data_IF_205088870244
#
_entry.id   IF_205088870244
#
_cell.length_a   1.000
_cell.length_b   1.000
_cell.length_c   1.000
_cell.angle_alpha   90.00
_cell.angle_beta   90.00
_cell.angle_gamma   90.00
#
_symmetry.space_group_name_H-M   'P 1'
#
loop_
_entity.id
_entity.type
_entity.pdbx_description
1 polymer ?
#
# COMPACT_ATOMS: atom_id res chain seq x y z
N UNK A 1 -34.83 1.51 3.10
CA UNK A 1 -32.93 1.07 3.32
C UNK A 1 -32.54 1.35 4.62
N UNK A 2 -32.93 0.76 5.44
CA UNK A 2 -31.92 0.62 7.30
C UNK A 2 -30.41 1.49 6.59
N UNK A 3 -29.93 2.78 6.91
CA UNK A 3 -28.54 2.83 7.09
C UNK A 3 -28.17 1.92 7.66
N UNK A 4 -26.80 1.25 7.08
CA UNK A 4 -26.20 0.19 8.27
C UNK A 4 -25.49 1.30 8.93
N UNK A 5 -25.06 1.09 10.32
CA UNK A 5 -24.11 2.25 11.01
C UNK A 5 -23.02 2.26 10.20
N UNK A 6 -22.51 3.57 10.06
CA UNK A 6 -20.69 3.77 9.35
C UNK A 6 -20.03 3.18 10.22
N UNK A 7 -19.00 1.98 9.90
CA UNK A 7 -18.32 1.74 10.69
C UNK A 7 -17.01 2.75 11.28
N UNK A 8 -16.78 2.71 12.63
CA UNK A 8 -15.87 3.65 13.30
C UNK A 8 -14.72 3.92 11.96
N UNK A 9 -14.38 4.97 12.00
CA UNK A 9 -13.08 5.69 11.54
C UNK A 9 -12.76 7.24 12.11
N UNK A 10 -11.47 6.47 12.93
CA UNK A 10 -10.78 7.59 14.05
C UNK A 10 -10.55 9.10 13.06
N UNK A 11 -10.04 8.14 11.52
CA UNK A 11 -8.88 9.50 10.90
C UNK A 11 -10.16 10.52 10.24
N UNK A 12 -11.72 9.60 9.78
CA UNK A 12 -13.04 10.81 9.49
C UNK A 12 -12.73 11.96 10.90
N UNK A 13 -12.79 11.59 12.00
CA UNK A 13 -13.13 12.64 13.01
C UNK A 13 -11.94 13.67 13.19
N UNK A 14 -10.83 13.20 12.71
CA UNK A 14 -9.47 13.98 12.41
C UNK A 14 -9.65 15.39 11.67
N UNK A 15 -10.09 14.51 10.55
CA UNK A 15 -10.30 15.35 9.28
C UNK A 15 -11.22 16.22 9.78
N UNK A 16 -12.37 15.91 10.30
CA UNK A 16 -13.54 16.89 10.50
C UNK A 16 -13.08 18.02 11.29
N UNK A 17 -12.62 17.72 12.58
CA UNK A 17 -12.26 18.71 13.46
C UNK A 17 -11.04 19.43 13.07
N UNK A 18 -10.22 19.48 12.21
CA UNK A 18 -8.94 19.97 11.03
C UNK A 18 -9.68 21.01 9.88
N UNK A 19 -10.30 20.74 9.55
CA UNK A 19 -11.83 21.65 9.01
C UNK A 19 -12.61 22.36 9.63
N UNK A 20 -12.92 22.32 10.69
CA UNK A 20 -13.54 22.96 11.52
C UNK A 20 -12.62 24.23 12.19
N UNK A 21 -11.62 23.59 12.44
CA UNK A 21 -10.81 24.76 12.95
C UNK A 21 -9.70 25.30 11.65
N UNK A 22 -10.56 25.56 10.54
CA UNK A 22 -9.89 25.91 9.71
C UNK A 22 -8.42 25.58 9.21
N UNK A 23 -7.71 24.61 9.30
CA UNK A 23 -6.18 23.85 8.82
C UNK A 23 -6.52 24.07 8.03
N UNK A 24 -5.40 24.12 7.00
CA UNK A 24 -5.27 23.74 5.77
C UNK A 24 -5.60 24.20 4.50
N UNK A 25 -6.05 25.56 4.93
CA UNK A 25 -6.78 26.05 4.01
C UNK A 25 -8.38 25.62 3.94
N UNK A 26 -8.94 24.36 4.55
CA UNK A 26 -9.93 23.97 4.22
C UNK A 26 -9.76 22.68 3.31
N UNK A 27 -8.73 22.49 2.69
CA UNK A 27 -8.27 21.10 1.85
C UNK A 27 -7.95 19.74 2.67
N UNK A 28 -8.05 19.03 2.21
CA UNK A 28 -7.53 17.57 2.40
C UNK A 28 -6.85 16.77 0.94
N UNK A 29 -5.58 16.68 1.26
CA UNK A 29 -4.45 16.08 0.36
C UNK A 29 -4.03 14.82 1.01
N UNK A 30 -4.66 13.61 0.43
CA UNK A 30 -3.97 12.28 0.75
C UNK A 30 -3.25 11.97 0.12
N UNK A 31 -2.16 10.75 -0.27
CA UNK A 31 -1.61 10.15 -0.88
C UNK A 31 -1.45 8.42 -0.87
N UNK A 32 -1.49 7.53 -1.43
CA UNK A 32 -0.90 6.18 -2.10
C UNK A 32 0.75 6.01 -2.10
N UNK A 33 1.28 5.64 -1.45
CA UNK A 33 2.75 5.96 -1.78
C UNK A 33 3.29 4.42 -1.68
N UNK A 34 2.88 3.52 -2.83
CA UNK A 34 3.47 2.52 -2.76
C UNK A 34 4.84 2.36 -3.33
N UNK A 35 5.77 1.76 -2.39
CA UNK A 35 7.47 1.06 -3.17
C UNK A 35 6.96 0.20 -4.05
N UNK A 36 7.45 0.42 -5.35
CA UNK A 36 7.47 -0.11 -6.81
C UNK A 36 7.73 -1.47 -7.18
N UNK A 37 7.72 -2.26 -5.96
CA UNK A 37 8.86 -3.62 -5.76
C UNK A 37 8.51 -5.14 -5.85
N UNK A 38 7.05 -4.86 -6.01
CA UNK A 38 6.04 -5.93 -5.78
C UNK A 38 4.21 -5.72 -6.23
N UNK A 39 3.78 -6.81 -6.34
CA UNK A 39 2.28 -6.47 -6.68
C UNK A 39 1.58 -6.28 -5.20
N UNK A 40 0.63 -5.61 -5.72
CA UNK A 40 -0.25 -5.37 -4.22
C UNK A 40 -1.21 -6.55 -4.05
N UNK A 41 -1.59 -6.49 -2.45
CA UNK A 41 -2.31 -7.19 -1.78
C UNK A 41 -3.16 -6.73 -1.10
N UNK A 42 -4.28 -7.51 -0.43
CA UNK A 42 -5.42 -7.36 0.44
C UNK A 42 -5.42 -6.06 1.14
N UNK A 43 -4.12 -6.19 2.36
CA UNK A 43 -3.80 -4.91 3.18
C UNK A 43 -3.23 -3.81 1.96
N UNK A 44 -3.05 -4.01 1.16
CA UNK A 44 -2.59 -2.36 0.27
C UNK A 44 -4.10 -2.11 -0.05
N UNK A 45 -4.94 -2.57 -0.23
CA UNK A 45 -6.02 -2.57 -1.02
C UNK A 45 -7.22 -1.63 0.27
N UNK A 46 -6.70 -2.27 1.81
CA UNK A 46 -7.59 -0.90 2.71
C UNK A 46 -6.73 0.49 2.80
N UNK A 47 -5.37 0.55 2.65
CA UNK A 47 -4.80 1.97 2.48
C UNK A 47 -5.26 2.60 1.32
N UNK A 48 -5.50 1.51 0.40
CA UNK A 48 -6.52 2.73 -0.90
C UNK A 48 -7.35 3.42 -0.89
N UNK A 49 -8.55 2.00 -0.57
CA UNK A 49 -9.45 2.52 0.06
C UNK A 49 -9.49 4.01 0.89
N UNK A 50 -8.98 4.14 2.23
CA UNK A 50 -8.99 4.80 3.14
C UNK A 50 -8.45 6.35 2.46
N UNK A 51 -7.37 6.25 1.69
CA UNK A 51 -6.32 7.27 1.32
C UNK A 51 -7.37 7.95 0.02
N UNK A 52 -7.80 7.30 -0.95
CA UNK A 52 -8.82 7.75 -1.62
C UNK A 52 -10.86 8.02 -1.26
N UNK A 53 -10.69 7.25 -0.23
CA UNK A 53 -12.22 7.42 -0.14
C UNK A 53 -12.32 8.76 1.13
N UNK A 54 -11.32 8.64 1.77
CA UNK A 54 -11.14 10.17 2.74
C UNK A 54 -10.90 11.39 1.86
N UNK A 55 -10.11 11.49 0.72
CA UNK A 55 -9.93 12.39 0.00
C UNK A 55 -11.19 12.83 -0.52
N UNK A 56 -11.72 11.26 -1.63
CA UNK A 56 -13.00 11.93 -2.07
C UNK A 56 -14.30 12.52 -1.34
N UNK A 57 -14.73 12.19 0.32
CA UNK A 57 -15.85 12.51 1.06
C UNK A 57 -15.43 13.75 1.66
N UNK A 58 -14.58 13.99 1.81
CA UNK A 58 -13.66 15.89 2.04
C UNK A 58 -13.84 16.80 0.99
N UNK A 59 -14.25 16.31 -0.32
CA UNK A 59 -14.10 16.93 -2.14
C UNK A 59 -12.21 17.10 -1.80
N UNK A 60 -11.98 17.09 -1.58
CA UNK A 60 -10.23 16.60 -1.94
C UNK A 60 -9.97 15.78 -2.71
N UNK A 61 -8.23 15.80 -2.78
CA UNK A 61 -7.91 14.48 -3.45
C UNK A 61 -6.77 13.86 -3.12
N UNK A 62 -6.49 12.70 -3.28
CA UNK A 62 -5.63 11.98 -3.74
C UNK A 62 -4.06 11.21 -4.82
N UNK A 63 -3.08 11.54 -4.66
CA UNK A 63 -2.06 11.65 -5.00
C UNK A 63 -2.00 10.23 -5.06
N UNK A 64 -1.06 9.63 -6.38
CA UNK A 64 -0.40 8.01 -6.18
C UNK A 64 1.19 8.47 -6.70
N UNK A 65 1.75 8.07 -5.09
CA UNK A 65 3.15 8.56 -5.03
C UNK A 65 4.22 7.19 -5.26
N UNK A 66 4.92 6.72 -6.48
CA UNK A 66 6.28 5.68 -6.09
C UNK A 66 7.14 6.29 -5.19
N UNK A 67 6.87 5.22 -3.67
CA UNK A 67 8.11 5.42 -3.12
C UNK A 67 9.29 5.06 -3.79
N UNK A 68 10.00 5.68 -4.97
CA UNK A 68 10.86 5.21 -5.46
C UNK A 68 12.12 5.28 -5.17
N UNK A 69 12.58 4.92 -3.80
CA UNK A 69 14.01 6.12 -3.46
C UNK A 69 15.29 4.70 -3.92
N UNK A 70 14.86 4.00 -4.33
CA UNK A 70 15.83 2.77 -3.84
C UNK A 70 16.39 2.29 -5.25
N UNK A 71 17.47 2.52 -6.31
CA UNK A 71 17.57 2.02 -7.47
C UNK A 71 17.90 1.07 -8.03
N UNK A 72 17.38 -0.16 -6.70
CA UNK A 72 17.42 -1.81 -7.19
C UNK A 72 16.77 -2.27 -7.05
N UNK A 73 15.53 -1.98 -6.38
CA UNK A 73 14.75 -2.89 -6.45
C UNK A 73 13.59 -2.46 -7.45
N UNK A 74 13.24 -2.01 -8.07
CA UNK A 74 11.82 -1.18 -9.12
C UNK A 74 12.27 -1.40 -10.12
N UNK A 75 10.63 -2.08 -10.48
CA UNK A 75 10.48 -2.58 -12.29
C UNK A 75 9.21 -1.82 -12.57
N UNK A 76 9.41 -1.52 -13.97
CA UNK A 76 8.08 -1.20 -14.73
C UNK A 76 6.77 -2.20 -14.50
N UNK A 77 7.19 -3.04 -14.42
CA UNK A 77 6.01 -4.08 -14.44
C UNK A 77 5.16 -4.09 -13.18
N UNK A 78 5.98 -3.33 -12.11
CA UNK A 78 5.21 -3.11 -10.67
C UNK A 78 4.29 -2.02 -10.51
N UNK A 79 4.65 -1.04 -11.33
CA UNK A 79 4.49 0.51 -11.59
C UNK A 79 3.12 0.04 -12.36
N UNK A 80 3.26 -0.34 -13.52
CA UNK A 80 2.16 -0.91 -14.41
C UNK A 80 0.93 -1.14 -13.86
N UNK A 81 1.47 -2.98 -13.19
CA UNK A 81 0.71 -3.57 -12.00
C UNK A 81 -0.40 -2.59 -10.93
N UNK A 82 0.15 -1.48 -10.23
CA UNK A 82 0.36 -1.14 -9.06
C UNK A 82 -0.78 0.13 -9.80
N UNK A 83 -1.00 0.96 -11.49
CA UNK A 83 -1.19 1.37 -12.02
C UNK A 83 -3.01 1.21 -12.24
N UNK A 84 -2.61 0.27 -12.71
CA UNK A 84 -4.06 -1.45 -13.17
C UNK A 84 -4.92 -1.33 -12.05
N UNK A 85 -4.27 -1.95 -11.15
CA UNK A 85 -4.93 -2.10 -9.79
C UNK A 85 -5.83 -1.06 -9.10
N UNK A 86 -5.03 -0.11 -8.52
CA UNK A 86 -6.11 1.32 -8.33
C UNK A 86 -6.80 1.76 -9.07
N UNK A 87 -7.05 1.87 -10.88
CA UNK A 87 -7.89 1.91 -11.36
C UNK A 87 -8.74 0.81 -11.94
N UNK A 88 -9.13 -0.64 -11.28
CA UNK A 88 -9.68 -1.93 -11.10
C UNK A 88 -10.14 -1.19 -9.78
N UNK A 89 -9.68 -1.09 -8.75
CA UNK A 89 -10.46 -0.74 -7.80
C UNK A 89 -11.35 0.38 -7.62
N UNK A 90 -11.83 0.86 -9.27
CA UNK A 90 -12.21 2.30 -9.65
C UNK A 90 -12.08 3.40 -8.48
N UNK A 91 -10.75 3.79 -8.26
CA UNK A 91 -9.86 5.03 -7.57
C UNK A 91 -9.33 5.79 -9.13
N UNK A 92 -9.42 7.15 -8.70
CA UNK A 92 -8.28 7.33 -9.53
C UNK A 92 -7.82 8.64 -9.06
N UNK A 93 -6.18 8.71 -9.25
CA UNK A 93 -5.04 9.65 -8.57
C UNK A 93 -5.47 11.55 -9.49
N UNK A 94 -5.22 12.26 -8.29
CA UNK A 94 -4.96 13.78 -9.36
C UNK A 94 -3.38 13.71 -9.99
N UNK A 95 -2.74 13.31 -8.94
CA UNK A 95 -1.07 13.43 -9.55
C UNK A 95 -0.83 12.34 -9.49
N UNK A 96 -0.06 11.68 -10.40
CA UNK A 96 1.02 10.56 -10.30
C UNK A 96 2.67 11.46 -9.98
N UNK A 97 3.19 10.55 -9.17
CA UNK A 97 4.81 11.20 -8.54
C UNK A 97 5.41 10.36 -8.64
N UNK A 98 6.77 10.67 -8.43
CA UNK A 98 7.65 9.66 -8.09
C UNK A 98 8.73 10.55 -7.07
N UNK A 99 9.07 9.82 -5.73
CA UNK A 99 10.27 10.26 -4.92
C UNK A 99 11.48 10.76 -5.67
N UNK A 100 11.67 10.16 -6.48
CA UNK A 100 12.72 10.52 -7.30
C UNK A 100 12.84 11.38 -8.05
N UNK A 101 11.48 12.05 -8.41
CA UNK A 101 11.29 13.56 -9.26
C UNK A 101 12.07 14.68 -7.81
N UNK A 102 11.67 14.44 -6.83
CA UNK A 102 12.22 15.36 -5.53
C UNK A 102 13.71 15.19 -5.30
N UNK A 103 14.55 14.42 -6.06
CA UNK A 103 16.00 14.21 -5.18
C UNK A 103 16.70 15.19 -5.29
N UNK A 104 16.43 16.22 -6.37
CA UNK A 104 17.39 17.72 -6.15
C UNK A 104 16.71 18.49 -4.98
N UNK A 105 15.42 18.39 -4.67
CA UNK A 105 15.16 19.60 -3.85
C UNK A 105 15.36 18.46 -2.13
N UNK A 106 15.53 17.47 -2.14
CA UNK A 106 16.05 16.74 -0.97
C UNK A 106 17.34 16.80 -0.90
N UNK A 107 18.19 16.79 -1.66
CA UNK A 107 19.35 17.27 -1.81
C UNK A 107 19.42 18.44 -1.10
N UNK A 108 19.09 19.64 -1.86
CA UNK A 108 19.32 20.93 -0.97
C UNK A 108 18.75 20.50 0.51
N UNK A 109 17.88 20.28 0.79
CA UNK A 109 17.49 20.10 2.29
C UNK A 109 18.71 19.65 2.64
N UNK A 110 19.25 18.67 2.51
CA UNK A 110 20.55 18.24 3.36
C UNK A 110 21.59 18.92 3.81
N UNK A 111 21.44 19.65 2.04
CA UNK A 111 22.75 20.94 2.28
C UNK A 111 22.62 21.85 3.69
N UNK A 112 21.25 22.37 3.87
CA UNK A 112 20.55 23.07 4.46
C UNK A 112 20.68 22.33 6.26
N UNK A 113 20.65 21.20 5.94
CA UNK A 113 20.56 20.31 7.42
C UNK A 113 21.88 20.54 7.99
N UNK A 114 23.32 20.61 6.73
CA UNK A 114 24.24 20.88 7.28
C UNK A 114 24.88 21.85 7.41
N UNK A 115 24.42 23.12 6.88
CA UNK A 115 24.21 24.44 7.05
C UNK A 115 24.12 24.48 8.49
N UNK A 116 23.29 24.16 9.60
CA UNK A 116 22.44 24.53 10.46
C UNK A 116 23.11 23.21 11.28
N UNK A 117 24.29 23.09 10.64
CA UNK A 117 24.97 21.86 12.07
C UNK A 117 23.93 20.69 12.41
N UNK A 118 22.93 20.66 11.65
CA UNK A 118 22.20 19.45 12.44
C UNK A 118 22.01 18.22 11.06
N UNK A 119 23.26 17.89 10.49
CA UNK A 119 23.77 16.39 9.78
C UNK A 119 25.33 17.07 9.83
N UNK A 120 25.49 15.61 9.64
CA UNK A 120 27.14 15.05 9.61
C UNK A 120 27.66 14.15 8.80
N UNK A 121 28.22 13.72 7.95
CA UNK A 121 29.17 12.88 7.52
C UNK A 121 29.67 12.03 8.82
N UNK A 122 28.89 10.69 8.16
CA UNK A 122 29.73 9.43 9.31
C UNK A 122 30.58 8.47 8.70
N UNK A 123 31.79 8.45 8.73
CA UNK A 123 32.68 7.79 7.83
C UNK A 123 32.83 6.37 8.52
N UNK A 124 32.40 5.69 9.64
CA UNK A 124 31.65 4.71 10.45
C UNK A 124 31.55 3.43 9.34
N UNK A 125 32.16 2.16 9.62
CA UNK A 125 31.05 1.02 9.26
C UNK A 125 29.55 0.87 9.44
N UNK A 126 28.94 0.09 8.66
CA UNK A 126 27.71 0.12 9.10
C UNK A 126 27.44 -0.55 10.61
N UNK A 127 28.32 -1.94 10.74
CA UNK A 127 28.24 -2.68 11.97
C UNK A 127 28.64 -1.63 12.99
N UNK A 128 29.62 -0.72 12.80
CA UNK A 128 29.97 0.42 13.99
C UNK A 128 29.01 0.91 14.08
N UNK A 129 27.98 1.92 13.15
CA UNK A 129 26.65 2.32 13.26
C UNK A 129 25.56 1.85 14.03
N UNK A 130 25.20 0.15 13.78
CA UNK A 130 24.83 -0.39 14.33
C UNK A 130 24.92 -0.47 15.84
N UNK A 131 25.75 -0.61 16.45
CA UNK A 131 26.55 -0.67 17.60
C UNK A 131 26.67 0.09 18.34
N UNK A 132 27.12 1.54 17.63
CA UNK A 132 26.81 2.71 18.54
C UNK A 132 25.15 3.53 18.53
N UNK A 133 24.80 2.92 17.73
CA UNK A 133 23.09 3.20 17.99
C UNK A 133 22.32 2.89 19.64
N UNK A 134 23.31 1.59 20.07
CA UNK A 134 22.60 0.50 21.16
C UNK A 134 21.58 0.20 21.22
N UNK A 135 20.75 0.06 22.04
CA UNK A 135 19.32 -0.92 22.01
C UNK A 135 18.05 -0.24 22.90
N UNK A 136 17.18 -0.60 22.91
CA UNK A 136 16.06 -0.13 23.26
C UNK A 136 16.03 -0.13 24.95
N UNK A 137 17.18 -0.54 25.52
CA UNK A 137 17.59 -0.36 27.06
C UNK A 137 18.87 0.39 27.11
N UNK A 138 19.99 0.25 26.25
CA UNK A 138 21.06 1.03 26.67
C UNK A 138 20.98 2.63 25.71
N UNK A 139 21.69 3.74 26.19
CA UNK A 139 21.81 4.91 25.07
C UNK A 139 22.83 4.68 23.70
N UNK A 140 22.45 5.58 22.95
CA UNK A 140 23.61 4.85 21.78
C UNK A 140 24.61 6.32 22.34
N UNK A 141 25.77 6.41 21.60
CA UNK A 141 26.58 6.85 22.05
C UNK A 141 27.23 7.79 20.49
N UNK A 142 27.92 8.74 20.41
CA UNK A 142 27.99 9.86 19.74
C UNK A 142 29.22 9.04 18.86
N UNK A 143 29.04 9.07 17.52
CA UNK A 143 29.80 8.94 16.31
C UNK A 143 31.44 10.04 16.47
N UNK A 144 32.51 9.24 16.44
CA UNK A 144 33.56 10.11 16.24
C UNK A 144 34.14 11.16 15.35
N UNK A 145 33.14 10.97 14.24
CA UNK A 145 32.70 12.23 13.25
C UNK A 145 31.48 13.10 13.50
N UNK A 146 30.54 12.71 14.43
CA UNK A 146 29.68 13.54 14.89
C UNK A 146 30.37 15.32 15.17
N UNK A 147 31.31 15.82 15.44
CA UNK A 147 31.50 16.95 15.77
C UNK A 147 32.89 17.32 14.87
N UNK A 148 32.41 16.80 13.31
CA UNK A 148 32.84 17.38 12.24
C UNK A 148 32.60 18.69 11.81
N UNK A 149 33.62 20.14 11.65
CA UNK A 149 33.06 21.25 11.15
C UNK A 149 32.19 21.16 9.80
N UNK A 150 31.22 22.51 9.79
CA UNK A 150 30.29 22.54 8.17
C UNK A 150 31.11 22.22 7.28
N UNK A 151 32.57 23.04 7.08
CA UNK A 151 32.95 23.04 6.15
C UNK A 151 33.47 21.46 5.95
N UNK A 152 33.96 20.67 6.65
CA UNK A 152 34.31 19.89 6.40
C UNK A 152 33.28 18.47 5.96
N UNK A 153 32.36 18.64 6.89
CA UNK A 153 30.64 17.85 6.44
C UNK A 153 30.30 18.44 4.65
N UNK A 154 30.60 19.82 4.72
CA UNK A 154 30.13 20.10 3.17
C UNK A 154 31.19 19.49 2.06
N UNK A 155 32.32 19.60 2.20
CA UNK A 155 33.42 18.94 1.55
C UNK A 155 33.25 17.55 1.25
N UNK A 156 32.88 16.86 2.35
CA UNK A 156 32.78 15.33 2.04
C UNK A 156 31.54 14.92 1.31
N UNK A 157 30.54 15.64 1.70
CA UNK A 157 29.46 15.41 1.11
C UNK A 157 29.12 15.58 -0.36
N UNK A 158 29.98 16.57 -0.05
CA UNK A 158 30.19 17.22 -2.05
C UNK A 158 30.81 15.65 -2.65
N UNK A 159 31.95 15.22 -2.05
CA UNK A 159 32.72 14.04 -2.75
C UNK A 159 32.56 12.74 -2.57
N UNK A 160 30.66 12.55 -1.87
CA UNK A 160 29.59 11.96 -1.89
C UNK A 160 28.89 11.69 -3.28
N UNK A 161 28.72 13.19 -3.00
CA UNK A 161 27.66 13.54 -4.73
C UNK A 161 27.95 13.20 -5.70
N UNK A 162 29.16 13.84 -6.08
CA UNK A 162 31.08 13.78 -7.09
C UNK A 162 31.06 12.05 -7.11
N UNK A 163 30.28 11.15 -6.32
CA UNK A 163 30.78 9.76 -6.34
C UNK A 163 32.80 9.01 -6.47
N UNK A 164 33.26 9.89 -5.69
CA UNK A 164 34.47 10.02 -5.21
C UNK A 164 34.91 8.33 -4.40
N UNK A 165 33.66 8.02 -3.40
CA UNK A 165 34.17 7.22 -2.70
C UNK A 165 33.15 6.08 -2.90
N UNK A 166 33.68 4.87 -2.50
CA UNK A 166 32.98 3.58 -3.17
C UNK A 166 31.40 3.39 -1.88
N UNK A 167 30.75 2.66 -1.74
CA UNK A 167 29.35 2.12 -1.64
C UNK A 167 29.72 1.81 0.03
N UNK A 168 28.91 2.36 0.77
CA UNK A 168 29.23 1.91 2.37
C UNK A 168 30.34 2.89 3.00
N UNK A 169 31.12 3.31 2.15
CA UNK A 169 32.51 4.36 2.86
C UNK A 169 31.89 5.43 3.74
N UNK A 170 30.68 6.07 3.31
CA UNK A 170 30.06 7.48 4.09
C UNK A 170 28.63 7.25 4.10
N UNK A 171 28.23 8.14 4.96
CA UNK A 171 27.10 8.33 4.91
C UNK A 171 26.65 9.85 5.52
N UNK A 172 25.51 10.57 5.14
CA UNK A 172 24.61 11.47 5.86
C UNK A 172 24.00 10.99 6.84
N UNK A 173 24.66 11.61 7.91
CA UNK A 173 23.28 11.21 9.20
C UNK A 173 22.88 12.83 9.90
N UNK A 174 21.64 12.44 10.24
CA UNK A 174 21.15 13.80 10.85
C UNK A 174 21.55 13.74 12.48
N UNK A 175 21.62 15.22 12.57
CA UNK A 175 22.68 15.44 14.44
C UNK A 175 21.46 15.34 15.00
N UNK A 176 20.53 14.55 15.62
CA UNK A 176 19.32 14.43 16.69
C UNK A 176 20.22 14.31 18.52
N UNK A 177 19.49 12.78 18.95
CA UNK A 177 19.76 12.73 20.21
C UNK A 177 20.29 11.16 20.54
N UNK A 178 21.71 11.25 20.31
CA UNK A 178 22.05 9.44 20.85
C UNK A 178 21.25 8.93 21.36
N UNK A 179 21.20 9.66 23.08
CA UNK A 179 20.03 9.10 23.82
C UNK A 179 18.99 8.99 24.06
N UNK A 180 18.14 9.51 22.70
CA UNK A 180 16.81 9.55 22.86
C UNK A 180 16.01 7.98 22.70
N UNK A 181 15.07 7.88 24.08
CA UNK A 181 14.61 6.38 24.20
C UNK A 181 13.61 5.94 22.41
N UNK A 182 13.58 6.91 21.93
CA UNK A 182 13.35 6.60 20.50
C UNK A 182 14.17 6.48 19.21
N UNK A 183 14.60 5.31 19.08
CA UNK A 183 15.95 4.66 18.24
C UNK A 183 15.54 5.46 16.69
N UNK A 184 14.73 5.77 16.24
CA UNK A 184 15.04 6.85 14.89
C UNK A 184 15.33 8.13 15.18
N UNK A 185 15.57 8.65 16.26
CA UNK A 185 16.00 9.74 16.54
C UNK A 185 17.20 9.27 17.17
N UNK A 186 17.98 8.53 16.82
CA UNK A 186 19.46 8.51 17.00
C UNK A 186 20.08 8.46 16.53
N UNK A 187 20.61 9.76 15.59
CA UNK A 187 21.31 10.21 14.71
C UNK A 187 20.86 9.31 13.30
N UNK A 188 20.07 9.21 12.55
CA UNK A 188 19.05 8.03 11.76
C UNK A 188 19.97 8.85 10.30
N UNK A 189 20.52 7.95 9.76
CA UNK A 189 21.25 8.22 8.07
C UNK A 189 19.75 8.37 7.38
N UNK A 190 20.46 9.67 6.58
CA UNK A 190 19.47 10.33 5.91
C UNK A 190 19.94 9.90 4.27
N UNK A 191 21.14 9.86 3.99
CA UNK A 191 21.91 9.85 2.56
C UNK A 191 23.00 8.60 2.65
N UNK A 192 22.80 7.70 1.95
CA UNK A 192 23.71 6.77 1.78
C UNK A 192 24.82 6.89 0.10
N UNK A 193 25.38 6.50 0.04
CA UNK A 193 26.40 6.10 -1.50
C UNK A 193 25.90 4.75 -1.84
N UNK A 194 25.38 4.93 -3.41
CA UNK A 194 25.44 3.80 -4.04
C UNK A 194 25.36 4.15 -5.44
N UNK A 195 26.57 3.37 -6.12
CA UNK A 195 26.69 2.97 -7.77
C UNK A 195 25.82 2.76 -8.30
N UNK A 196 24.44 2.74 -8.45
CA UNK A 196 23.77 2.17 -9.40
C UNK A 196 22.68 3.13 -10.40
N UNK A 197 22.10 2.30 -11.67
CA UNK A 197 21.65 3.38 -12.43
C UNK A 197 20.23 3.31 -11.56
N UNK A 198 19.49 4.43 -11.09
CA UNK A 198 18.07 4.45 -11.34
C UNK A 198 17.48 4.35 -12.55
N UNK A 199 16.00 3.65 -12.23
CA UNK A 199 15.42 3.24 -13.35
C UNK A 199 14.76 4.57 -14.08
N UNK A 200 13.90 5.41 -12.78
CA UNK A 200 13.53 7.11 -13.14
C UNK A 200 14.46 7.71 -13.71
N UNK A 201 15.20 7.97 -12.55
CA UNK A 201 16.09 9.34 -12.01
C UNK A 201 17.66 9.16 -12.82
N UNK A 202 17.69 8.57 -13.78
CA UNK A 202 19.02 8.07 -14.57
C UNK A 202 20.05 7.46 -13.72
N UNK A 203 21.41 7.35 -14.39
CA UNK A 203 22.27 7.20 -13.66
C UNK A 203 23.83 8.19 -12.92
N UNK A 204 22.96 9.49 -13.07
CA UNK A 204 23.75 10.44 -12.74
C UNK A 204 24.12 10.79 -10.71
N UNK A 205 22.80 10.32 -10.62
CA UNK A 205 22.97 10.23 -9.00
C UNK A 205 23.92 8.78 -8.33
N UNK A 206 24.86 9.46 -7.26
CA UNK A 206 25.77 8.31 -6.76
C UNK A 206 25.37 8.57 -5.03
N UNK A 207 24.32 9.12 -4.76
CA UNK A 207 24.32 8.95 -3.47
C UNK A 207 22.65 9.12 -3.54
N UNK A 208 21.39 8.44 -2.48
CA UNK A 208 20.05 7.96 -2.18
C UNK A 208 19.80 8.58 -1.09
N UNK A 209 18.35 9.08 -1.03
CA UNK A 209 18.26 9.31 0.26
C UNK A 209 17.33 8.25 1.24
N UNK A 210 17.17 8.15 2.25
CA UNK A 210 16.67 7.37 2.80
C UNK A 210 14.89 7.40 3.11
N UNK A 211 14.66 6.65 3.27
CA UNK A 211 12.71 6.27 3.31
C UNK A 211 12.25 7.63 4.26
N UNK A 212 12.89 7.54 5.49
CA UNK A 212 11.83 8.58 6.61
C UNK A 212 12.43 9.85 5.96
N UNK A 213 13.50 10.16 5.64
CA UNK A 213 13.93 11.63 4.91
C UNK A 213 13.01 12.14 3.68
N UNK A 214 12.79 11.10 2.52
CA UNK A 214 11.90 11.30 2.10
C UNK A 214 10.73 11.46 1.99
N UNK A 215 9.83 10.74 2.77
CA UNK A 215 8.59 10.49 3.38
C UNK A 215 7.64 11.69 3.31
N UNK A 216 8.80 12.02 4.34
CA UNK A 216 8.09 13.53 4.87
C UNK A 216 8.36 14.90 4.15
N UNK A 217 9.43 15.44 3.09
CA UNK A 217 9.77 16.02 2.80
C UNK A 217 9.19 15.76 1.11
N UNK A 218 8.77 14.78 0.88
CA UNK A 218 7.89 14.46 -0.38
C UNK A 218 6.28 14.95 0.21
N UNK A 219 6.12 14.24 1.03
CA UNK A 219 4.48 14.59 1.58
C UNK A 219 4.12 16.45 1.56
N UNK A 220 5.39 16.97 2.10
CA UNK A 220 5.31 18.51 2.30
C UNK A 220 5.44 19.20 0.90
N UNK A 221 6.38 18.33 0.02
CA UNK A 221 6.32 18.93 -1.30
C UNK A 221 4.93 18.47 -2.25
N UNK A 222 4.51 17.77 -1.95
CA UNK A 222 3.18 17.88 -2.55
C UNK A 222 2.10 17.94 -1.63
N UNK A 223 2.24 19.05 -0.87
CA UNK A 223 1.19 19.73 0.22
C UNK A 223 0.30 18.82 0.68
N UNK A 224 0.47 17.24 1.07
CA UNK A 224 -0.02 16.48 1.43
C UNK A 224 -1.10 17.04 2.94
N UNK A 225 -1.81 16.55 3.49
CA UNK A 225 -2.36 17.42 4.66
C UNK A 225 -2.24 16.17 5.61
N UNK A 226 -2.97 15.65 5.29
CA UNK A 226 -2.79 13.91 6.12
C UNK A 226 -2.26 12.61 5.55
N UNK A 227 -1.04 12.63 5.99
CA UNK A 227 -0.06 11.53 5.57
C UNK A 227 -1.11 10.08 6.47
N UNK A 228 -1.28 9.28 5.74
CA UNK A 228 -2.26 8.39 6.34
C UNK A 228 -0.63 6.61 5.61
N UNK A 229 -0.45 6.16 7.18
CA UNK A 229 0.38 5.23 8.13
C UNK A 229 0.15 3.82 8.48
N UNK A 230 0.75 3.11 8.50
CA UNK A 230 0.06 1.68 9.09
C UNK A 230 0.92 2.08 10.35
N UNK A 231 0.45 1.78 11.48
CA UNK A 231 1.41 1.36 12.67
C UNK A 231 2.63 1.30 12.62
N UNK A 232 3.20 0.71 12.26
CA UNK A 232 4.78 -0.22 12.42
C UNK A 232 5.61 1.62 12.00
N UNK A 233 4.97 2.53 11.86
CA UNK A 233 5.61 3.99 11.39
C UNK A 233 5.47 4.88 12.34
N UNK A 234 4.42 4.42 13.29
CA UNK A 234 4.59 5.01 14.12
C UNK A 234 5.84 6.45 14.87
N UNK A 235 6.87 5.13 15.77
CA UNK A 235 8.22 5.42 15.94
C UNK A 235 8.37 6.24 15.43
N UNK A 236 8.26 6.04 13.41
CA UNK A 236 8.92 7.25 12.56
C UNK A 236 8.13 8.36 13.06
N UNK A 237 7.18 8.58 13.23
CA UNK A 237 6.62 10.27 13.73
C UNK A 237 7.37 11.08 14.06
N UNK A 238 8.27 10.92 15.14
CA UNK A 238 8.96 11.82 15.70
C UNK A 238 9.97 12.26 14.84
N UNK A 239 10.74 11.81 13.78
CA UNK A 239 11.96 11.67 13.15
C UNK A 239 11.12 12.55 11.93
N UNK A 240 9.75 12.14 11.61
CA UNK A 240 9.10 12.54 10.42
C UNK A 240 8.91 14.18 10.59
N UNK A 241 8.26 14.82 12.17
CA UNK A 241 7.86 15.92 13.02
C UNK A 241 9.14 16.51 12.45
N UNK A 242 10.50 15.91 13.22
CA UNK A 242 11.73 16.90 13.42
C UNK A 242 12.29 17.32 11.94
N UNK A 243 12.29 16.38 11.24
CA UNK A 243 12.91 16.98 9.97
C UNK A 243 12.05 17.99 9.41
N UNK A 244 10.30 18.14 9.50
CA UNK A 244 9.98 19.01 8.96
C UNK A 244 10.00 20.44 9.77
N UNK A 245 9.95 20.45 10.92
CA UNK A 245 10.67 21.44 12.27
C UNK A 245 11.72 22.19 11.80
N UNK A 246 12.94 21.59 11.63
CA UNK A 246 14.18 22.12 11.57
C UNK A 246 14.64 22.64 10.51
N UNK A 247 13.98 22.04 9.38
CA UNK A 247 13.76 23.09 7.79
C UNK A 247 12.75 23.92 8.09
N UNK A 248 11.78 24.56 8.72
CA UNK A 248 11.14 25.50 8.83
C UNK A 248 10.14 25.07 7.34
N UNK A 249 9.85 23.81 6.88
CA UNK A 249 9.09 23.51 5.59
C UNK A 249 8.27 24.63 5.41
N UNK A 250 7.36 24.89 4.65
CA UNK A 250 6.56 25.94 4.07
C UNK A 250 4.96 25.38 4.33
N UNK A 251 4.98 23.82 4.55
CA UNK A 251 3.94 23.26 5.31
C UNK A 251 4.50 22.27 6.22
N UNK A 252 3.24 21.85 6.81
CA UNK A 252 3.70 20.56 8.08
C UNK A 252 2.55 19.52 7.97
N UNK A 253 2.63 18.50 6.86
CA UNK A 253 1.89 17.35 6.39
C UNK A 253 1.55 16.51 8.21
N UNK A 254 0.36 16.15 8.28
CA UNK A 254 0.35 15.10 9.75
C UNK A 254 0.43 13.97 9.42
N UNK A 255 0.99 13.22 9.96
CA UNK A 255 1.49 11.62 9.95
C UNK A 255 -0.13 11.21 10.68
N UNK A 256 -0.90 10.24 10.11
CA UNK A 256 -1.89 9.80 11.03
C UNK A 256 -1.69 7.96 10.90
N UNK A 257 -1.52 7.08 11.89
CA UNK A 257 -1.19 6.06 11.90
C UNK A 257 -2.39 4.95 11.91
N UNK A 258 -2.63 4.50 11.39
CA UNK A 258 -3.87 3.07 11.49
C UNK A 258 -3.02 1.77 11.55
N UNK A 259 -3.82 0.49 12.26
CA UNK A 259 -3.64 -0.66 11.89
C UNK A 259 -4.02 -1.52 11.08
N UNK A 260 -2.55 -2.14 10.65
CA UNK A 260 -2.85 -3.09 9.33
C UNK A 260 -3.77 -3.90 9.28
N UNK A 261 -4.08 -4.31 7.58
CA UNK A 261 -5.27 -5.53 7.61
C UNK A 261 -4.38 -6.90 8.31
N UNK A 262 -5.00 -7.92 9.12
CA UNK A 262 -4.79 -8.90 9.10
C UNK A 262 -5.58 -10.03 8.63
N UNK A 263 -5.85 -10.68 8.25
CA UNK A 263 -6.71 -11.91 7.72
C UNK A 263 -6.62 -13.25 8.41
N UNK A 264 -7.69 -13.89 8.72
CA UNK A 264 -6.93 -15.09 8.87
C UNK A 264 -6.81 -16.10 8.04
N UNK A 265 -5.89 -17.27 7.88
CA UNK A 265 -5.91 -17.82 7.11
C UNK A 265 -4.87 -17.52 5.51
N UNK A 266 -4.24 -16.28 6.13
CA UNK A 266 -4.19 -15.39 4.86
C UNK A 266 -2.48 -14.58 5.41
N UNK A 267 -1.25 -15.44 4.41
CA UNK A 267 -0.30 -13.96 4.49
C UNK A 267 -0.38 -13.02 4.06
N UNK A 268 0.15 -11.81 4.39
CA UNK A 268 0.05 -10.84 3.78
C UNK A 268 1.73 -10.03 3.65
N UNK A 269 2.53 -10.81 4.05
CA UNK A 269 3.97 -10.43 4.12
C UNK A 269 4.75 -10.41 2.66
N UNK A 270 4.73 -10.03 2.54
CA UNK A 270 5.64 -9.53 1.32
C UNK A 270 6.63 -10.88 0.99
N UNK A 271 7.95 -10.82 1.95
CA UNK A 271 8.87 -11.59 2.17
C UNK A 271 8.38 -13.02 2.13
N UNK A 272 7.05 -13.55 2.43
CA UNK A 272 6.35 -15.17 2.09
C UNK A 272 5.40 -14.83 0.87
N UNK A 273 5.30 -14.35 0.40
CA UNK A 273 4.63 -13.88 -0.77
C UNK A 273 5.22 -14.35 -2.24
N UNK A 274 6.62 -13.49 -1.67
CA UNK A 274 7.42 -13.98 -3.18
C UNK A 274 8.27 -15.25 -2.46
N UNK A 275 8.68 -15.77 -1.44
CA UNK A 275 8.56 -17.40 -1.07
C UNK A 275 7.63 -18.45 -2.03
N UNK A 276 6.40 -17.98 -1.70
CA UNK A 276 5.81 -19.16 -2.45
C UNK A 276 5.15 -18.85 -4.09
N UNK A 277 5.63 -17.75 -4.82
CA UNK A 277 5.90 -17.74 -5.91
C UNK A 277 7.30 -18.34 -6.14
N UNK A 278 8.17 -18.22 -5.79
CA UNK A 278 9.80 -18.41 -6.04
C UNK A 278 9.56 -20.18 -5.80
N UNK A 279 9.04 -20.67 -4.70
CA UNK A 279 9.15 -21.80 -4.78
C UNK A 279 8.25 -22.59 -5.31
N UNK A 280 7.17 -22.04 -6.36
CA UNK A 280 6.57 -22.52 -6.97
C UNK A 280 5.07 -23.44 -6.51
N UNK A 281 4.70 -22.85 -4.82
CA UNK A 281 3.67 -23.39 -4.24
C UNK A 281 2.39 -22.70 -5.33
N UNK A 282 2.47 -21.75 -5.75
CA UNK A 282 1.11 -20.77 -6.63
C UNK A 282 2.08 -20.99 -8.09
N UNK A 283 1.11 -20.69 -9.01
CA UNK A 283 1.29 -20.54 -10.59
C UNK A 283 1.57 -19.14 -10.64
N UNK A 284 2.21 -18.39 -9.66
CA UNK A 284 2.22 -16.70 -9.73
C UNK A 284 1.47 -15.78 -8.79
N UNK A 285 2.01 -14.45 -9.41
CA UNK A 285 1.52 -13.52 -8.15
C UNK A 285 -0.19 -13.67 -8.91
N UNK A 286 -0.73 -14.05 -9.94
CA UNK A 286 -2.04 -13.71 -10.18
C UNK A 286 -3.61 -15.09 -9.99
N UNK A 287 -2.28 -15.80 -9.12
CA UNK A 287 -3.20 -17.25 -9.11
C UNK A 287 -4.16 -16.80 -8.24
N UNK A 288 -5.31 -17.48 -8.47
CA UNK A 288 -6.34 -17.28 -7.75
C UNK A 288 -6.41 -17.37 -5.70
N UNK A 289 -5.54 -18.57 -5.71
CA UNK A 289 -5.26 -18.42 -3.94
C UNK A 289 -4.32 -17.54 -3.47
N UNK A 290 -3.97 -16.51 -4.46
CA UNK A 290 -3.09 -15.18 -3.74
C UNK A 290 -3.78 -14.01 -3.29
N UNK A 291 -3.44 -13.80 -2.33
CA UNK A 291 -4.02 -12.62 -1.60
C UNK A 291 -3.59 -11.15 -2.21
N UNK A 292 -3.34 -11.40 -3.60
CA UNK A 292 -2.56 -10.15 -3.79
C UNK A 292 -3.84 -9.65 -5.28
N UNK A 293 -4.10 -8.41 -5.28
CA UNK A 293 -5.68 -7.90 -6.08
C UNK A 293 -5.23 -8.64 -6.91
N UNK A 294 -4.23 -8.38 -8.19
CA UNK A 294 -4.09 -9.60 -9.42
C UNK A 294 -4.83 -10.96 -9.26
N UNK A 295 -4.71 -11.81 -8.24
CA UNK A 295 -5.13 -12.80 -7.89
C UNK A 295 -6.53 -13.11 -7.29
N UNK A 296 -6.91 -12.15 -6.35
CA UNK A 296 -8.20 -11.48 -6.31
C UNK A 296 -8.85 -11.10 -7.33
N UNK A 297 -8.60 -10.83 -8.45
CA UNK A 297 -9.20 -10.03 -9.57
C UNK A 297 -9.68 -11.18 -10.30
N UNK A 298 -8.27 -12.07 -10.59
CA UNK A 298 -8.48 -13.52 -11.39
C UNK A 298 -9.31 -14.85 -10.65
N UNK A 299 -9.80 -14.78 -9.53
CA UNK A 299 -10.58 -15.84 -8.74
C UNK A 299 -11.57 -14.87 -8.90
N UNK A 300 -12.22 -13.90 -9.23
CA UNK A 300 -13.33 -13.03 -9.64
C UNK A 300 -14.48 -12.43 -8.71
N UNK A 301 -13.59 -12.12 -7.56
CA UNK A 301 -13.20 -11.22 -6.63
C UNK A 301 -14.32 -9.37 -6.98
N UNK A 302 -15.09 -9.25 -6.94
CA UNK A 302 -15.28 -7.61 -7.64
C UNK A 302 -14.62 -6.47 -7.05
N UNK A 303 -14.52 -5.78 -7.66
CA UNK A 303 -13.75 -4.29 -6.53
C UNK A 303 -14.87 -3.59 -5.88
N UNK A 304 -16.25 -3.81 -6.20
CA UNK A 304 -16.80 -3.28 -4.96
C UNK A 304 -17.23 -4.09 -3.91
N UNK A 305 -16.88 -5.33 -4.29
CA UNK A 305 -16.67 -6.59 -2.94
C UNK A 305 -15.60 -5.96 -2.33
N UNK A 306 -14.46 -6.09 -2.72
CA UNK A 306 -13.43 -5.52 -1.76
C UNK A 306 -13.36 -4.22 -1.26
N UNK A 307 -14.32 -2.93 -1.51
CA UNK A 307 -14.38 -1.79 -1.62
C UNK A 307 -15.18 -1.59 -0.06
N UNK A 308 -16.05 -2.73 -0.32
CA UNK A 308 -17.11 -2.76 0.58
C UNK A 308 -16.83 -3.38 1.82
N UNK A 309 -16.12 -4.35 1.54
CA UNK A 309 -15.22 -4.77 3.09
C UNK A 309 -14.39 -4.16 3.63
N UNK A 310 -13.44 -3.39 3.06
CA UNK A 310 -13.21 -2.47 3.42
C UNK A 310 -13.31 -1.38 3.95
N UNK A 311 -14.69 -0.89 3.60
CA UNK A 311 -15.67 -0.12 4.72
C UNK A 311 -16.63 -0.56 5.72
N UNK A 312 -16.73 -1.95 5.61
CA UNK A 312 -17.50 -2.62 6.67
C UNK A 312 -16.50 -2.90 8.07
N UNK A 313 -14.88 -3.15 7.56
CA UNK A 313 -14.14 -3.61 8.84
C UNK A 313 -13.79 -2.25 9.60
N UNK A 314 -13.83 -1.39 9.33
CA UNK A 314 -13.27 -0.11 10.11
C UNK A 314 -11.96 0.43 10.34
N UNK A 315 -11.61 1.45 10.41
CA UNK A 315 -10.68 1.61 10.88
C UNK A 315 -10.11 2.45 12.04
N UNK A 316 -8.94 1.46 12.71
CA UNK A 316 -9.04 1.57 14.08
C UNK A 316 -7.49 1.72 14.24
N UNK A 317 -6.78 1.84 15.55
CA UNK A 317 -5.25 1.96 16.05
C UNK A 317 -5.01 0.77 16.94
N UNK A 318 -6.46 -0.32 17.04
CA UNK A 318 -5.81 -1.37 17.46
C UNK A 318 -5.84 -2.38 17.06
N UNK A 319 -4.85 -3.53 17.10
CA UNK A 319 -4.30 -4.80 15.80
C UNK A 319 -5.29 -5.49 15.99
N UNK A 320 -5.76 -6.59 15.30
CA UNK A 320 -6.64 -7.16 15.07
C UNK A 320 -6.81 -7.91 13.59
N UNK A 321 -7.13 -9.64 13.88
CA UNK A 321 -7.53 -10.40 13.14
C UNK A 321 -8.67 -10.35 12.22
N UNK A 322 -9.04 -10.51 10.89
CA UNK A 322 -10.67 -10.69 10.77
C UNK A 322 -10.36 -12.01 10.42
N UNK A 323 -11.52 -12.39 10.76
CA UNK A 323 -12.28 -14.01 10.11
C UNK A 323 -12.52 -14.00 8.77
N UNK A 324 -11.77 -15.48 8.26
CA UNK A 324 -12.20 -14.94 6.81
C UNK A 324 -13.40 -15.41 6.54
N UNK A 325 -14.12 -15.96 7.45
CA UNK A 325 -15.52 -16.20 7.08
C UNK A 325 -16.36 -14.45 6.78
N UNK A 326 -15.65 -13.62 7.08
CA UNK A 326 -16.13 -12.54 6.76
C UNK A 326 -16.09 -11.36 5.95
N UNK A 327 -14.69 -11.82 5.39
CA UNK A 327 -14.38 -11.75 4.27
C UNK A 327 -14.86 -12.32 3.08
N UNK A 328 -15.38 -13.58 3.32
CA UNK A 328 -15.89 -14.24 2.09
C UNK A 328 -17.50 -14.29 2.09
N UNK A 329 -18.06 -13.78 3.63
CA UNK A 329 -19.11 -13.60 3.32
C UNK A 329 -19.66 -11.82 2.85
N UNK A 330 -18.96 -11.01 3.30
CA UNK A 330 -19.10 -10.38 2.19
C UNK A 330 -19.05 -9.88 0.82
N UNK A 331 -18.16 -11.08 0.28
CA UNK A 331 -18.13 -11.21 -1.11
C UNK A 331 -19.07 -11.97 -1.79
N UNK A 332 -20.01 -12.95 -1.01
CA UNK A 332 -21.13 -13.68 -1.27
C UNK A 332 -22.32 -12.51 -0.75
N UNK A 333 -22.38 -11.89 -0.39
CA UNK A 333 -23.24 -11.05 -0.20
C UNK A 333 -23.74 -9.64 -1.45
N UNK A 334 -22.04 -9.36 -1.54
CA UNK A 334 -21.85 -8.54 -3.14
C UNK A 334 -22.81 -9.19 -4.65
N UNK A 335 -22.01 -10.23 -4.58
CA UNK A 335 -22.24 -11.23 -5.66
C UNK A 335 -23.37 -11.71 -5.70
N UNK A 336 -24.22 -12.02 -4.53
CA UNK A 336 -25.90 -12.05 -4.18
C UNK A 336 -26.66 -11.38 -4.81
N UNK A 337 -26.32 -9.81 -4.82
CA UNK A 337 -27.20 -8.79 -5.08
C UNK A 337 -26.52 -8.37 -6.89
N UNK A 338 -25.38 -8.72 -7.25
CA UNK A 338 -25.25 -8.34 -8.85
C UNK A 338 -24.64 -9.29 -9.49
N UNK A 339 -24.39 -10.52 -9.64
CA UNK A 339 -24.26 -11.58 -10.26
C UNK A 339 -25.57 -12.13 -11.24
N UNK A 340 -25.26 -12.66 -12.10
CA UNK A 340 -26.61 -13.26 -12.62
C UNK A 340 -26.04 -14.60 -12.62
N UNK A 341 -27.79 -14.97 -12.52
CA UNK A 341 -27.64 -16.67 -11.95
C UNK A 341 -27.72 -17.57 -13.18
N UNK A 342 -26.83 -18.43 -13.02
CA UNK A 342 -26.73 -19.32 -14.14
C UNK A 342 -26.95 -20.82 -14.09
N UNK A 343 -27.03 -21.93 -14.66
CA UNK A 343 -27.42 -23.54 -14.26
C UNK A 343 -25.90 -23.86 -14.91
N UNK A 344 -25.06 -24.49 -14.37
CA UNK A 344 -23.48 -25.30 -14.74
C UNK A 344 -23.90 -26.57 -13.89
N UNK A 345 -23.15 -27.53 -14.55
CA UNK A 345 -23.11 -29.08 -14.64
C UNK A 345 -21.94 -28.96 -13.87
N UNK A 346 -21.25 -29.13 -13.02
CA UNK A 346 -19.66 -29.46 -12.87
C UNK A 346 -19.39 -31.17 -12.67
N UNK A 347 -20.67 -31.86 -12.32
CA UNK A 347 -19.67 -33.61 -12.07
C UNK A 347 -21.35 -34.00 -12.76
N UNK A 348 -21.03 -33.74 -14.53
CA UNK A 348 -22.14 -34.18 -15.45
C UNK A 348 -22.63 -35.99 -15.26
N UNK A 349 -23.80 -36.18 -14.99
CA UNK A 349 -24.86 -37.51 -15.39
C UNK A 349 -25.89 -37.06 -16.32
N UNK A 350 -25.29 -37.58 -17.60
CA UNK A 350 -26.63 -37.64 -18.50
C UNK A 350 -27.70 -38.38 -18.08
N UNK A 351 -28.73 -37.86 -18.46
CA UNK A 351 -29.91 -38.10 -18.20
C UNK A 351 -30.90 -38.22 -19.24
N UNK A 352 -31.49 -39.56 -19.43
CA UNK A 352 -32.76 -39.05 -20.78
C UNK A 352 -34.29 -39.66 -19.66
N UNK A 353 -34.98 -38.42 -20.35
CA UNK A 353 -36.43 -38.69 -20.02
C UNK A 353 -37.44 -39.51 -21.43
N UNK A 354 -37.29 -40.86 -20.76
CA UNK A 354 -37.52 -41.90 -21.68
C UNK A 354 -39.28 -41.50 -22.20
N UNK A 355 -40.15 -40.43 -21.14
CA UNK A 355 -41.57 -40.30 -21.81
C UNK A 355 -41.42 -38.85 -23.16
N UNK A 356 -40.55 -38.79 -23.36
CA UNK A 356 -40.35 -37.59 -24.35
C UNK A 356 -39.82 -38.11 -25.76
N UNK A 357 -40.02 -37.20 -27.07
CA UNK A 357 -39.53 -37.87 -28.66
C UNK A 357 -37.92 -37.10 -28.40
N UNK A 358 -37.10 -37.94 -28.90
CA UNK A 358 -35.71 -37.95 -29.37
C UNK A 358 -35.42 -36.49 -30.35
N UNK A 359 -36.60 -35.58 -30.73
CA UNK A 359 -36.14 -34.57 -31.45
C UNK A 359 -36.86 -33.51 -30.21
N UNK A 360 -37.86 -33.88 -29.17
CA UNK A 360 -37.91 -32.78 -28.22
C UNK A 360 -37.56 -31.72 -27.99
N UNK A 361 -37.85 -30.26 -28.26
CA UNK A 361 -36.96 -28.70 -28.14
C UNK A 361 -38.40 -28.39 -27.32
N UNK A 362 -38.24 -28.08 -26.27
CA UNK A 362 -38.48 -26.77 -25.74
C UNK A 362 -37.65 -25.47 -25.30
N UNK A 363 -38.15 -24.63 -24.82
CA UNK A 363 -37.60 -22.89 -24.08
C UNK A 363 -38.36 -22.24 -23.45
N UNK A 364 -37.69 -22.80 -22.19
CA UNK A 364 -38.09 -21.81 -20.85
C UNK A 364 -37.59 -20.95 -20.45
N UNK A 365 -38.26 -19.74 -20.23
CA UNK A 365 -37.72 -17.75 -19.76
C UNK A 365 -37.62 -18.32 -18.31
N UNK A 366 -36.09 -17.77 -18.74
CA UNK A 366 -35.82 -17.95 -16.72
C UNK A 366 -34.88 -16.89 -16.53
N UNK A 367 -35.23 -16.18 -15.20
CA UNK A 367 -35.01 -14.67 -14.68
C UNK A 367 -33.85 -14.84 -14.51
N UNK A 368 -32.93 -14.04 -15.12
CA UNK A 368 -31.37 -13.53 -14.48
C UNK A 368 -30.88 -13.51 -13.01
N UNK A 369 -32.23 -12.68 -12.57
CA UNK A 369 -31.80 -12.54 -11.05
C UNK A 369 -33.13 -12.69 -10.17
N UNK A 370 -33.59 -13.32 -9.33
CA UNK A 370 -34.57 -14.26 -8.70
C UNK A 370 -35.32 -12.52 -7.73
N UNK A 371 -34.58 -11.93 -7.42
CA UNK A 371 -35.17 -10.43 -6.65
C UNK A 371 -34.67 -9.01 -7.54
N UNK A 372 -34.02 -9.43 -8.71
CA UNK A 372 -33.94 -7.76 -9.48
C UNK A 372 -34.74 -8.10 -10.90
N UNK A 373 -35.80 -7.95 -11.89
CA UNK A 373 -36.30 -7.91 -12.89
C UNK A 373 -35.44 -7.20 -13.68
N UNK A 374 -34.59 -5.97 -13.25
CA UNK A 374 -33.82 -5.19 -14.45
C UNK A 374 -32.59 -6.25 -14.84
N UNK A 375 -32.50 -7.13 -14.57
CA UNK A 375 -31.44 -7.58 -15.40
C UNK A 375 -32.13 -8.74 -16.23
N UNK A 376 -33.36 -8.86 -16.47
CA UNK A 376 -33.98 -9.56 -17.34
C UNK A 376 -33.89 -10.93 -17.53
N UNK A 377 -34.38 -11.44 -18.58
CA UNK A 377 -34.57 -13.14 -18.52
C UNK A 377 -33.30 -13.79 -19.63
N UNK A 378 -33.55 -15.01 -19.68
CA UNK A 378 -32.53 -15.73 -20.66
C UNK A 378 -34.36 -17.31 -21.03
N UNK A 379 -33.87 -17.43 -21.91
CA UNK A 379 -34.21 -18.43 -23.05
C UNK A 379 -33.21 -19.75 -22.53
N UNK A 380 -33.37 -20.94 -22.52
CA UNK A 380 -32.71 -22.12 -22.17
C UNK A 380 -33.86 -23.03 -22.52
N UNK A 381 -33.00 -23.88 -23.44
CA UNK A 381 -33.50 -24.99 -23.83
C UNK A 381 -33.75 -26.18 -23.19
N UNK A 382 -34.75 -27.33 -23.69
CA UNK A 382 -34.98 -28.41 -22.62
C UNK A 382 -35.53 -29.09 -24.02
N UNK A 383 -34.33 -30.79 -23.71
CA UNK A 383 -34.66 -31.42 -24.34
C UNK A 383 -34.99 -32.85 -24.08
N UNK A 384 -35.06 -34.03 -24.13
CA UNK A 384 -35.21 -35.18 -23.67
C UNK A 384 -33.95 -35.96 -23.09
N UNK A 385 -32.64 -34.94 -23.39
CA UNK A 385 -31.26 -35.36 -23.07
C UNK A 385 -30.51 -33.78 -22.08
N UNK A 386 -30.73 -34.64 -20.98
CA UNK A 386 -29.76 -33.57 -20.09
C UNK A 386 -28.67 -34.06 -19.26
N UNK A 387 -28.29 -33.06 -18.92
CA UNK A 387 -27.00 -33.33 -17.48
C UNK A 387 -27.94 -32.75 -16.42
N UNK A 388 -27.37 -33.31 -15.24
CA UNK A 388 -27.79 -33.38 -13.91
C UNK A 388 -26.63 -33.45 -13.05
N UNK A 389 -26.25 -32.84 -11.82
CA UNK A 389 -25.21 -33.15 -10.93
C UNK A 389 -25.28 -34.48 -10.45
N UNK A 390 -24.26 -35.44 -10.10
CA UNK A 390 -24.51 -36.42 -10.21
C UNK A 390 -24.25 -36.75 -8.74
N UNK A 391 -24.40 -35.70 -7.93
CA UNK A 391 -24.56 -35.76 -6.44
C UNK A 391 -26.31 -35.30 -6.15
N UNK A 392 -27.04 -35.30 -6.86
CA UNK A 392 -28.58 -34.98 -7.29
C UNK A 392 -29.30 -36.19 -7.01
N UNK A 393 -28.33 -37.27 -7.03
CA UNK A 393 -29.12 -38.62 -7.41
C UNK A 393 -28.41 -39.36 -6.90
N UNK A 394 -29.24 -40.36 -5.71
CA UNK A 394 -28.29 -41.80 -4.80
C UNK A 394 -30.00 -42.53 -5.05
N UNK A 395 -28.61 -43.86 -5.18
CA UNK A 395 -30.05 -44.79 -4.84
C UNK A 395 -30.17 -45.40 -3.06
N UNK A 396 -29.34 -44.46 -2.31
CA UNK A 396 -29.29 -44.64 -0.78
C UNK A 396 -29.52 -42.80 -0.45
N UNK A 397 -30.83 -42.68 -0.50
CA UNK A 397 -30.83 -41.18 -0.21
C UNK A 397 -30.56 -40.71 1.06
#
# INVERSE_FOLDING_TARGET
MSQTPEAANFIKNIIEEDLKNGKNGGNVITRFPPEPNGYLHLGHVKSICLNFDMAERFNGYCNLRFDDTNPEKENEEYMASIKRDVHWLGFDWKHLNHASDYFPQLLNYAWQLIDKGLAYVDSQSAEDIRVNRGTLTEPGKNSPYRERSIAENRALFQEMVDGKHPDGSHVLRAKIDMASPNINLRDPVIYRIRHAAHFHAGDSWKVYPMYDYTHCLSDMLENITHSLCTLEFEDHRPLYDWVLNVLETPCHPQQIEFARLSLEYTVLSKRRLIQLVTEKHVNGWDDPRMPTIAGMRRRGIPAGALREFCRKIGISKADGTIAIEYFESTIRDYLNEHAARRMTVVRPLKVTITSLPDDHEEHYQLANHPQDESQGSRSVPFSNTLYIERDDISEDP
#
